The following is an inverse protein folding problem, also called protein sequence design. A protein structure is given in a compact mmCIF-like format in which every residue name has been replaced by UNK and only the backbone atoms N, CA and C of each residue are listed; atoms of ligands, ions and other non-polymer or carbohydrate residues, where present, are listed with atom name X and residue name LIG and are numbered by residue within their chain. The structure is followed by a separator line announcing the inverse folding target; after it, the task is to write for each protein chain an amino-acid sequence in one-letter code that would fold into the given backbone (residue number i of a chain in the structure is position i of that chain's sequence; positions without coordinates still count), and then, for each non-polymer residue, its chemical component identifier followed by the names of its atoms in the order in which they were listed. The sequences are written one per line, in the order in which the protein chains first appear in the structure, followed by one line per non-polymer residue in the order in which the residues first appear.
data_IF_801422861368
#
_entry.id   IF_801422861368
#
_cell.length_a   1.000
_cell.length_b   1.000
_cell.length_c   1.000
_cell.angle_alpha   90.00
_cell.angle_beta   90.00
_cell.angle_gamma   90.00
#
_symmetry.space_group_name_H-M   'P 1'
#
loop_
_entity.id
_entity.type
_entity.pdbx_description
1 polymer ?
#
# COMPACT_ATOMS: atom_id res chain seq x y z
N UNK A 1 -26.41 15.52 -9.14
CA UNK A 1 -26.31 13.90 -9.01
C UNK A 1 -25.27 13.44 -8.71
N UNK A 2 -24.63 12.54 -7.81
CA UNK A 2 -23.39 12.37 -7.44
C UNK A 2 -23.23 11.57 -8.54
N UNK A 3 -22.01 11.44 -9.42
CA UNK A 3 -21.78 10.37 -10.32
C UNK A 3 -21.38 8.94 -9.52
N UNK A 4 -22.11 8.11 -9.45
CA UNK A 4 -22.18 6.88 -9.12
C UNK A 4 -20.75 5.98 -10.21
N UNK A 5 -20.03 5.90 -9.51
CA UNK A 5 -18.82 4.86 -10.47
C UNK A 5 -18.96 3.12 -10.69
N UNK A 6 -18.33 2.72 -11.28
CA UNK A 6 -18.63 1.24 -11.39
C UNK A 6 -17.06 0.77 -10.95
N UNK A 7 -16.83 0.09 -10.37
CA UNK A 7 -15.65 -0.68 -9.46
C UNK A 7 -15.54 -2.12 -9.92
N UNK A 8 -14.35 -2.77 -10.31
CA UNK A 8 -13.78 -3.94 -10.37
C UNK A 8 -12.38 -4.09 -9.28
N UNK A 9 -12.81 -5.65 -8.58
CA UNK A 9 -11.90 -5.41 -7.79
C UNK A 9 -11.20 -6.65 -8.31
N UNK A 10 -9.88 -6.79 -8.69
CA UNK A 10 -9.13 -8.30 -8.62
C UNK A 10 -8.35 -8.75 -7.59
N UNK A 11 -8.63 -10.17 -7.44
CA UNK A 11 -7.63 -10.45 -6.05
C UNK A 11 -8.97 -10.28 -4.79
N UNK A 12 -10.21 -10.41 -5.24
CA UNK A 12 -10.68 -9.90 -3.72
C UNK A 12 -11.07 -11.03 -2.64
N UNK A 13 -10.98 -11.86 -2.40
CA UNK A 13 -10.17 -12.94 -1.47
C UNK A 13 -9.41 -12.48 -0.72
N UNK A 14 -7.73 -12.33 -1.49
CA UNK A 14 -7.22 -11.74 -0.43
C UNK A 14 -7.58 -10.91 0.92
N UNK A 15 -6.50 -11.15 1.64
CA UNK A 15 -6.82 -10.02 3.13
C UNK A 15 -6.74 -8.73 2.67
N UNK A 16 -6.36 -7.94 1.83
CA UNK A 16 -6.18 -6.32 0.71
C UNK A 16 -7.83 -6.23 0.46
N UNK A 17 -7.70 -7.72 -0.51
CA UNK A 17 -8.95 -7.22 -1.43
C UNK A 17 -10.26 -7.54 -0.39
N UNK A 18 -10.53 -8.16 0.08
CA UNK A 18 -11.56 -8.42 1.58
C UNK A 18 -11.95 -6.84 2.32
N UNK A 19 -10.81 -6.38 2.41
CA UNK A 19 -10.72 -5.27 3.22
C UNK A 19 -11.17 -4.08 2.17
N UNK A 20 -10.39 -4.01 1.07
CA UNK A 20 -11.06 -3.02 0.27
C UNK A 20 -12.37 -2.89 -0.14
N UNK A 21 -13.11 -4.40 -0.45
CA UNK A 21 -14.50 -4.72 -0.53
C UNK A 21 -15.05 -3.74 0.31
N UNK A 22 -14.66 -4.35 1.71
CA UNK A 22 -15.39 -3.31 3.07
C UNK A 22 -15.53 -2.14 2.57
N UNK A 23 -14.59 -1.59 3.11
CA UNK A 23 -14.70 0.11 2.46
C UNK A 23 -15.49 0.34 1.27
N UNK A 24 -15.41 -0.22 0.15
CA UNK A 24 -15.99 0.05 -1.12
C UNK A 24 -17.66 -0.03 -0.94
N UNK A 25 -17.65 -0.97 -0.32
CA UNK A 25 -19.33 -1.15 -0.27
C UNK A 25 -19.92 -0.01 0.75
N UNK A 26 -19.41 0.14 1.65
CA UNK A 26 -20.07 1.98 1.85
C UNK A 26 -19.51 3.09 1.97
N UNK A 27 -19.08 3.46 0.17
CA UNK A 27 -18.76 4.32 -0.24
C UNK A 27 -19.76 4.50 -0.97
N UNK A 28 -20.38 5.99 -0.80
CA UNK A 28 -21.52 6.63 -1.40
C UNK A 28 -21.86 6.59 -2.96
N UNK A 29 -20.29 6.70 -3.66
CA UNK A 29 -20.49 6.56 -5.00
C UNK A 29 -20.02 5.64 -5.91
N UNK A 30 -19.83 4.54 -5.25
CA UNK A 30 -19.54 3.34 -6.15
C UNK A 30 -19.96 2.46 -5.73
N UNK A 31 -20.43 1.69 -6.95
CA UNK A 31 -20.85 0.35 -7.10
C UNK A 31 -19.68 -0.55 -7.66
N UNK A 32 -19.69 -1.31 -6.67
CA UNK A 32 -18.98 -3.01 -7.19
C UNK A 32 -19.52 -3.76 -7.85
N UNK A 33 -19.03 -3.72 -9.18
CA UNK A 33 -19.74 -4.78 -10.27
C UNK A 33 -18.73 -5.92 -10.67
N UNK A 34 -17.88 -5.86 -10.36
CA UNK A 34 -16.99 -7.54 -10.39
C UNK A 34 -16.11 -7.46 -9.52
N UNK A 35 -16.15 -8.71 -8.46
CA UNK A 35 -15.32 -9.60 -7.76
C UNK A 35 -14.34 -10.52 -8.51
N UNK A 36 -12.92 -10.09 -8.82
CA UNK A 36 -12.15 -11.32 -9.22
C UNK A 36 -11.50 -12.34 -8.09
N UNK A 37 -11.52 -13.08 -8.19
CA UNK A 37 -10.71 -14.23 -7.55
C UNK A 37 -9.75 -15.33 -8.38
N UNK A 38 -8.86 -16.18 -8.13
CA UNK A 38 -8.28 -17.17 -8.21
C UNK A 38 -8.64 -18.41 -8.22
N UNK A 39 -9.22 -18.77 -6.96
CA UNK A 39 -9.85 -20.35 -6.54
C UNK A 39 -11.40 -20.72 -6.30
N UNK A 40 -11.94 -19.25 -6.71
CA UNK A 40 -13.20 -19.48 -5.71
C UNK A 40 -14.34 -19.00 -6.63
N UNK A 41 -14.25 -18.94 -7.97
CA UNK A 41 -15.33 -18.71 -8.67
C UNK A 41 -16.61 -19.44 -8.43
N UNK A 42 -17.55 -18.18 -8.80
CA UNK A 42 -19.19 -18.94 -8.75
C UNK A 42 -19.93 -18.78 -6.83
N UNK A 43 -18.40 -18.98 -6.05
CA UNK A 43 -19.11 -18.55 -4.50
C UNK A 43 -19.49 -16.74 -4.32
N UNK A 44 -20.15 -16.79 -3.50
CA UNK A 44 -20.34 -15.12 -2.87
C UNK A 44 -18.93 -15.10 -1.80
N UNK A 45 -18.46 -14.05 -1.48
CA UNK A 45 -17.34 -13.14 -0.77
C UNK A 45 -18.05 -13.24 0.99
N UNK A 46 -19.01 -13.32 0.99
CA UNK A 46 -19.44 -13.45 1.81
C UNK A 46 -19.28 -14.95 2.71
N UNK A 47 -19.32 -16.03 1.68
CA UNK A 47 -18.80 -17.82 2.25
C UNK A 47 -17.84 -17.80 2.53
N UNK A 48 -16.82 -17.03 2.23
CA UNK A 48 -15.20 -16.71 2.25
C UNK A 48 -14.86 -15.89 3.78
N UNK A 49 -15.71 -14.77 3.95
CA UNK A 49 -15.61 -14.14 5.08
C UNK A 49 -16.61 -13.65 6.02
N UNK A 50 -16.95 -14.89 6.51
CA UNK A 50 -18.22 -14.64 7.93
C UNK A 50 -18.61 -13.40 8.21
N UNK A 51 -17.88 -12.64 7.79
CA UNK A 51 -18.36 -10.91 8.56
C UNK A 51 -19.55 -10.61 7.16
N UNK A 52 -20.49 -10.03 8.48
CA UNK A 52 -21.79 -9.57 7.76
C UNK A 52 -22.05 -8.50 7.46
N UNK A 53 -20.96 -7.75 6.65
CA UNK A 53 -20.59 -6.52 6.05
C UNK A 53 -20.82 -6.28 4.65
N UNK A 54 -20.67 -7.33 4.23
CA UNK A 54 -21.37 -7.27 2.26
C UNK A 54 -22.70 -7.61 1.96
N UNK A 55 -22.92 -6.69 1.38
CA UNK A 55 -24.63 -6.50 1.04
C UNK A 55 -24.14 -6.49 -0.33
N UNK A 56 -25.18 -7.14 -1.25
CA UNK A 56 -25.72 -6.69 -2.96
C UNK A 56 -24.16 -7.40 -3.74
N UNK A 57 -23.19 -7.96 -2.76
CA UNK A 57 -22.17 -8.50 -4.05
C UNK A 57 -22.02 -9.10 -4.84
N UNK A 58 -21.40 -8.67 -6.19
CA UNK A 58 -21.86 -9.63 -7.85
C UNK A 58 -21.00 -11.10 -7.05
N UNK A 59 -20.98 -11.92 -7.54
CA UNK A 59 -20.77 -13.78 -7.57
C UNK A 59 -19.18 -13.51 -7.87
N UNK A 60 -18.50 -13.71 -7.23
CA UNK A 60 -16.79 -13.88 -7.59
C UNK A 60 -16.76 -14.72 -9.10
N UNK A 61 -15.83 -14.37 -9.89
CA UNK A 61 -15.58 -14.86 -11.69
C UNK A 61 -14.01 -14.64 -11.24
N UNK A 62 -13.54 -15.37 -12.39
CA UNK A 62 -11.93 -15.63 -12.14
C UNK A 62 -11.17 -14.33 -12.97
N UNK A 63 -10.40 -13.53 -11.97
CA UNK A 63 -9.58 -12.69 -12.35
C UNK A 63 -9.35 -12.23 -13.99
N UNK A 64 -9.53 -13.12 -14.57
CA UNK A 64 -9.02 -13.02 -16.25
C UNK A 64 -10.04 -12.90 -16.61
N UNK A 65 -11.06 -13.19 -16.48
CA UNK A 65 -12.26 -12.65 -17.16
C UNK A 65 -13.13 -11.62 -17.39
N UNK A 66 -12.62 -10.53 -16.62
CA UNK A 66 -12.38 -9.48 -15.85
C UNK A 66 -12.87 -8.49 -17.39
N UNK A 67 -13.95 -7.59 -18.05
CA UNK A 67 -14.01 -6.91 -19.15
C UNK A 67 -13.75 -5.57 -18.70
N UNK A 68 -12.82 -4.71 -19.09
CA UNK A 68 -12.62 -3.37 -18.56
C UNK A 68 -13.75 -2.35 -19.01
N UNK A 69 -14.44 -2.92 -19.80
CA UNK A 69 -15.34 -1.61 -20.36
C UNK A 69 -16.79 -2.09 -19.46
N UNK A 70 -16.61 -2.42 -18.64
CA UNK A 70 -18.11 -2.60 -17.71
C UNK A 70 -17.62 -1.56 -16.52
N UNK A 71 -16.53 -1.25 -16.11
CA UNK A 71 -16.27 -0.29 -15.04
C UNK A 71 -15.82 0.39 -16.02
N UNK A 72 -15.24 1.59 -14.29
CA UNK A 72 -15.09 3.27 -14.26
C UNK A 72 -13.78 3.35 -13.73
N UNK A 73 -13.19 2.35 -12.88
CA UNK A 73 -11.84 1.29 -12.23
C UNK A 73 -11.48 0.45 -11.80
N UNK A 74 -10.26 -0.05 -11.82
CA UNK A 74 -10.06 -1.30 -11.32
C UNK A 74 -9.08 -1.26 -10.08
N UNK A 75 -9.34 -1.64 -8.94
CA UNK A 75 -8.55 -2.27 -7.81
C UNK A 75 -7.80 -3.53 -8.08
N UNK A 76 -6.61 -3.34 -8.09
CA UNK A 76 -5.80 -4.87 -8.42
C UNK A 76 -5.10 -5.46 -7.06
N UNK A 77 -5.26 -5.77 -6.54
CA UNK A 77 -5.28 -6.81 -4.90
C UNK A 77 -4.30 -7.88 -4.99
N UNK A 78 -3.60 -8.31 -6.35
CA UNK A 78 -3.06 -9.18 -6.65
C UNK A 78 -1.27 -9.62 -6.00
N UNK A 79 -0.81 -10.68 -5.97
CA UNK A 79 0.18 -10.29 -5.73
C UNK A 79 1.41 -9.57 -6.40
N UNK A 80 2.52 -9.21 -6.10
CA UNK A 80 3.70 -9.27 -7.20
C UNK A 80 4.03 -9.92 -8.52
N UNK A 81 4.32 -9.67 -9.62
CA UNK A 81 4.59 -10.52 -10.17
C UNK A 81 3.64 -10.69 -11.28
N UNK A 82 2.45 -10.94 -10.42
CA UNK A 82 0.98 -11.00 -11.16
C UNK A 82 0.35 -9.92 -11.82
N UNK A 83 0.34 -9.25 -10.98
CA UNK A 83 -0.35 -7.50 -11.27
C UNK A 83 0.02 -6.73 -12.43
N UNK A 84 1.63 -7.22 -12.58
CA UNK A 84 1.81 -6.06 -13.86
C UNK A 84 1.02 -6.96 -15.16
N UNK A 85 1.04 -8.17 -14.92
CA UNK A 85 0.54 -8.77 -16.21
C UNK A 85 -0.95 -8.67 -16.75
N UNK A 86 -1.70 -8.25 -15.88
CA UNK A 86 -3.26 -7.48 -15.64
C UNK A 86 -2.86 -6.35 -15.96
N UNK A 87 -2.29 -5.62 -15.66
CA UNK A 87 -1.48 -4.10 -15.80
C UNK A 87 -1.79 -3.82 -17.37
N UNK A 88 -0.78 -4.76 -18.00
CA UNK A 88 -0.31 -4.92 -18.81
C UNK A 88 -1.52 -4.81 -19.96
N UNK A 89 -2.80 -5.82 -19.78
CA UNK A 89 -3.97 -6.30 -20.63
C UNK A 89 -4.80 -4.88 -20.06
N UNK A 90 -4.73 -4.01 -19.13
CA UNK A 90 -6.13 -3.10 -18.80
C UNK A 90 -4.97 -1.52 -18.96
N UNK A 91 -3.78 -1.06 -19.24
CA UNK A 91 -3.56 -0.13 -19.39
C UNK A 91 -4.22 0.54 -20.91
N UNK A 92 -4.09 1.82 -20.29
CA UNK A 92 -5.37 2.96 -21.72
C UNK A 92 -6.64 1.99 -21.95
N UNK A 93 -6.83 1.50 -20.99
CA UNK A 93 -8.88 0.81 -21.01
C UNK A 93 -9.37 1.05 -20.18
N UNK A 94 -8.66 1.13 -18.83
CA UNK A 94 -9.79 1.56 -17.37
C UNK A 94 -8.69 2.50 -16.50
N UNK A 95 -9.06 3.27 -15.73
CA UNK A 95 -8.40 4.10 -14.77
C UNK A 95 -7.94 2.13 -13.78
N UNK A 96 -6.31 2.50 -13.21
CA UNK A 96 -6.09 1.45 -12.28
C UNK A 96 -5.55 2.25 -10.94
N UNK A 97 -5.92 1.32 -10.08
CA UNK A 97 -5.56 1.34 -9.13
C UNK A 97 -4.95 0.26 -8.42
N UNK A 98 -3.37 0.28 -8.68
CA UNK A 98 -2.69 -1.22 -8.24
C UNK A 98 -2.08 -0.97 -6.72
N UNK A 99 -2.17 -1.86 -5.79
CA UNK A 99 -2.33 -2.64 -4.14
C UNK A 99 -1.03 -2.87 -4.34
N UNK A 100 -0.56 -4.01 -5.26
CA UNK A 100 0.84 -4.57 -5.38
C UNK A 100 2.29 -3.59 -5.13
N UNK A 101 3.32 -4.29 -5.16
CA UNK A 101 4.29 -3.70 -5.37
C UNK A 101 5.13 -3.14 -6.91
N UNK A 102 4.36 -3.92 -7.99
CA UNK A 102 4.82 -3.64 -9.25
C UNK A 102 5.16 -2.51 -9.66
N UNK A 103 4.25 -1.64 -9.16
CA UNK A 103 4.41 -0.22 -9.95
C UNK A 103 4.96 1.09 -8.94
N UNK A 104 5.27 0.63 -8.01
CA UNK A 104 5.61 1.33 -7.08
C UNK A 104 7.39 2.02 -6.68
N UNK A 105 8.29 1.72 -7.39
CA UNK A 105 9.65 1.95 -7.67
C UNK A 105 9.34 2.54 -9.45
N UNK A 106 10.15 3.69 -9.41
CA UNK A 106 10.28 4.06 -10.71
C UNK A 106 11.57 3.51 -11.22
N UNK A 107 12.40 3.12 -10.87
CA UNK A 107 13.66 1.79 -11.28
C UNK A 107 13.44 0.98 -11.34
N UNK A 108 13.30 0.10 -12.88
CA UNK A 108 13.29 -1.64 -13.08
C UNK A 108 14.31 -2.29 -12.70
N UNK A 109 15.85 -1.81 -12.52
CA UNK A 109 16.93 -2.56 -11.87
C UNK A 109 16.87 -2.59 -10.19
N UNK A 110 16.54 -1.15 -9.58
CA UNK A 110 16.06 -1.50 -7.92
C UNK A 110 14.66 -2.41 -7.74
N UNK A 111 13.50 -2.71 -9.14
CA UNK A 111 12.23 -3.04 -8.76
C UNK A 111 13.24 -4.78 -8.90
N UNK A 112 13.84 -5.66 -9.61
CA UNK A 112 14.23 -6.31 -10.12
C UNK A 112 15.58 -7.39 -8.85
N UNK A 113 15.86 -6.25 -8.16
CA UNK A 113 17.20 -6.19 -7.19
C UNK A 113 16.13 -6.58 -6.12
N UNK A 114 15.02 -5.82 -5.32
CA UNK A 114 14.27 -5.74 -4.53
C UNK A 114 13.39 -7.15 -4.38
N UNK A 115 13.08 -7.44 -5.65
CA UNK A 115 11.74 -8.12 -5.43
C UNK A 115 12.19 -9.67 -6.58
N UNK A 116 13.33 -9.99 -7.22
CA UNK A 116 13.83 -10.86 -7.76
C UNK A 116 13.31 -11.48 -9.45
N UNK A 117 11.90 -10.63 -9.30
CA UNK A 117 11.27 -10.81 -10.87
C UNK A 117 11.52 -10.55 -12.37
N UNK A 118 11.35 -10.42 -12.88
CA UNK A 118 10.42 -9.51 -14.43
C UNK A 118 9.66 -8.92 -14.10
N UNK A 119 9.64 -7.82 -14.94
CA UNK A 119 8.77 -7.19 -14.66
C UNK A 119 8.38 -7.17 -16.41
N UNK A 120 6.83 -7.39 -16.71
CA UNK A 120 6.36 -7.86 -18.01
C UNK A 120 6.15 -6.63 -18.94
N UNK A 121 5.76 -5.45 -17.89
CA UNK A 121 5.76 -4.41 -18.62
C UNK A 121 6.56 -2.91 -18.06
N UNK A 122 7.61 -2.92 -17.63
CA UNK A 122 8.75 -1.78 -17.36
C UNK A 122 8.66 -0.48 -18.15
N UNK A 123 8.33 -0.75 -18.99
CA UNK A 123 8.06 0.62 -19.59
C UNK A 123 6.70 1.48 -18.80
N UNK A 124 6.24 0.80 -18.40
CA UNK A 124 4.82 1.17 -17.63
C UNK A 124 4.79 1.96 -16.87
N UNK A 125 5.69 1.88 -15.78
CA UNK A 125 6.54 2.47 -14.64
C UNK A 125 6.24 3.93 -14.61
N UNK A 126 6.95 4.60 -15.65
CA UNK A 126 6.64 5.98 -15.51
C UNK A 126 5.32 6.77 -15.79
N UNK A 127 4.10 6.01 -15.84
CA UNK A 127 2.57 6.24 -15.87
C UNK A 127 2.03 5.81 -14.59
N UNK A 128 2.72 5.59 -13.76
CA UNK A 128 1.69 5.57 -12.28
C UNK A 128 2.35 6.43 -11.73
N UNK A 129 1.34 7.06 -10.68
CA UNK A 129 1.60 7.51 -9.77
C UNK A 129 1.47 7.03 -8.48
N UNK A 130 2.67 8.06 -7.54
CA UNK A 130 3.12 6.84 -6.16
C UNK A 130 1.81 7.32 -5.28
N UNK A 131 0.57 6.51 -4.31
CA UNK A 131 -0.21 6.51 -4.62
C UNK A 131 -0.72 7.06 -2.93
N UNK A 132 0.55 7.77 -2.32
CA UNK A 132 0.44 8.48 -0.78
C UNK A 132 -0.84 9.39 -1.10
N UNK A 133 -1.68 9.26 -0.66
CA UNK A 133 -3.05 10.16 -1.25
C UNK A 133 -2.64 11.72 0.07
N UNK A 134 -2.33 11.84 1.03
CA UNK A 134 -2.15 12.86 2.00
C UNK A 134 -0.51 13.52 1.56
N UNK A 135 -0.18 13.22 0.74
CA UNK A 135 0.94 13.87 0.19
C UNK A 135 1.11 14.59 -1.15
N UNK A 136 0.47 13.44 -1.79
CA UNK A 136 0.29 13.60 -3.53
C UNK A 136 -1.19 13.96 -4.10
N UNK A 137 -2.09 14.05 -3.10
CA UNK A 137 -3.53 14.35 -3.98
C UNK A 137 -3.32 14.81 -4.79
N UNK A 138 -2.91 16.02 -5.11
CA UNK A 138 -3.09 16.59 -6.38
C UNK A 138 -2.49 15.99 -7.78
N UNK A 139 -1.61 15.31 -7.77
CA UNK A 139 -1.25 14.23 -8.64
C UNK A 139 -2.05 13.34 -8.94
N UNK A 140 -2.24 12.61 -7.67
CA UNK A 140 -3.39 11.12 -8.10
C UNK A 140 -4.48 11.70 -8.57
N UNK A 141 -5.50 13.40 -8.31
CA UNK A 141 -6.36 13.30 -9.14
C UNK A 141 -6.24 13.58 -10.62
N UNK A 142 -4.78 14.06 -10.73
CA UNK A 142 -4.91 13.71 -12.31
C UNK A 142 -4.33 12.54 -13.32
N UNK A 143 -4.32 11.25 -12.55
CA UNK A 143 -3.84 10.24 -13.04
C UNK A 143 -4.64 9.32 -13.12
N UNK A 144 -4.27 8.92 -13.89
CA UNK A 144 -5.28 7.16 -14.71
C UNK A 144 -4.63 6.30 -13.73
N UNK A 145 -3.08 5.98 -13.49
CA UNK A 145 -2.72 4.63 -13.13
C UNK A 145 -2.18 5.12 -11.41
N UNK A 146 -2.53 4.60 -10.28
CA UNK A 146 -1.84 4.85 -9.15
C UNK A 146 -1.53 3.54 -8.61
N UNK A 147 -0.18 3.54 -8.03
CA UNK A 147 0.53 2.68 -6.93
C UNK A 147 0.77 2.80 -5.77
N UNK A 148 -0.51 2.37 -5.15
CA UNK A 148 -0.89 2.45 -3.72
C UNK A 148 0.35 1.92 -2.73
N UNK A 149 1.06 3.00 -2.60
CA UNK A 149 1.55 2.49 -1.40
C UNK A 149 2.20 1.30 -0.43
N UNK A 150 3.51 0.48 0.04
CA UNK A 150 3.38 -0.49 0.84
C UNK A 150 2.85 -0.12 2.48
N UNK A 151 2.68 -1.10 3.21
CA UNK A 151 1.83 -0.83 4.97
C UNK A 151 3.43 -0.38 5.66
N UNK A 152 4.41 -0.58 5.36
CA UNK A 152 5.61 0.61 6.57
C UNK A 152 5.92 1.53 5.60
N UNK A 153 6.03 1.69 4.17
CA UNK A 153 6.10 2.81 3.65
C UNK A 153 5.27 4.08 3.99
N UNK A 154 3.79 3.51 3.79
CA UNK A 154 2.77 4.87 4.43
C UNK A 154 2.89 5.07 6.08
N UNK A 155 3.04 4.66 6.54
CA UNK A 155 3.54 4.49 8.22
C UNK A 155 4.76 5.22 8.71
N UNK A 156 5.58 5.05 8.07
CA UNK A 156 7.04 5.91 8.04
C UNK A 156 7.01 6.92 7.12
N UNK A 157 6.53 7.19 5.60
CA UNK A 157 7.05 8.45 5.22
C UNK A 157 5.56 9.55 5.42
N UNK A 158 4.51 8.99 6.11
CA UNK A 158 3.66 10.24 6.23
C UNK A 158 3.86 10.81 7.62
N UNK A 159 5.18 10.47 8.92
CA UNK A 159 5.49 11.15 9.58
C UNK A 159 6.79 11.98 8.89
N UNK A 160 7.76 11.14 8.42
CA UNK A 160 9.36 12.11 8.01
C UNK A 160 9.02 12.78 6.66
N UNK A 161 7.84 12.58 5.70
CA UNK A 161 8.16 14.35 4.55
C UNK A 161 7.66 14.87 5.20
N UNK A 162 6.62 15.36 6.03
CA UNK A 162 6.60 16.94 6.70
C UNK A 162 7.27 17.66 7.23
N UNK A 163 8.18 16.73 7.78
CA UNK A 163 9.43 17.13 8.77
C UNK A 163 10.51 17.21 8.21
N UNK A 164 10.98 16.74 6.70
CA UNK A 164 11.83 16.68 5.68
C UNK A 164 11.77 17.93 4.56
N UNK A 165 10.43 18.03 4.37
CA UNK A 165 9.87 19.30 3.47
C UNK A 165 10.21 20.57 4.03
N UNK A 166 9.95 20.59 5.63
CA UNK A 166 10.13 21.75 6.42
C UNK A 166 11.87 21.76 7.00
N UNK A 167 12.99 20.94 6.35
CA UNK A 167 13.84 21.24 7.28
C UNK A 167 14.22 21.01 8.50
N UNK A 168 13.15 20.21 9.39
CA UNK A 168 13.20 19.90 10.66
C UNK A 168 14.37 19.32 11.19
N UNK A 169 14.09 18.44 11.10
CA UNK A 169 15.19 16.61 10.64
C UNK A 169 16.69 16.95 9.85
N UNK A 170 17.53 16.31 11.15
CA UNK A 170 18.67 15.45 10.33
C UNK A 170 18.66 14.25 9.32
N UNK A 171 19.28 14.41 8.30
CA UNK A 171 19.04 13.19 7.43
C UNK A 171 19.69 11.96 7.21
N UNK A 172 20.86 12.20 8.48
CA UNK A 172 21.44 11.39 9.08
C UNK A 172 21.00 10.26 10.53
N UNK A 173 21.11 9.57 10.78
CA UNK A 173 21.14 8.58 11.80
C UNK A 173 19.38 8.10 12.11
N UNK A 174 18.65 8.23 11.18
CA UNK A 174 17.18 8.20 11.11
C UNK A 174 17.13 6.72 11.62
N UNK A 175 16.64 6.49 12.73
CA UNK A 175 16.05 5.07 13.28
C UNK A 175 14.69 4.65 13.41
N UNK A 176 14.22 3.66 11.95
CA UNK A 176 12.78 3.14 12.35
C UNK A 176 12.51 1.82 12.29
N UNK A 177 11.64 1.74 13.70
CA UNK A 177 11.72 0.10 14.20
C UNK A 177 9.92 0.44 14.44
N UNK A 178 9.85 -0.59 13.72
CA UNK A 178 8.54 -0.51 13.25
C UNK A 178 7.94 -2.22 13.73
N UNK A 179 6.66 -1.94 14.08
CA UNK A 179 5.67 -3.43 14.38
C UNK A 179 4.70 -3.91 13.51
N UNK A 180 4.46 -4.60 13.07
CA UNK A 180 3.20 -5.41 12.25
C UNK A 180 2.76 -6.72 12.73
N UNK A 181 0.90 -6.76 13.00
CA UNK A 181 0.48 -7.81 13.05
C UNK A 181 0.51 -8.92 11.90
N UNK A 182 0.94 -10.09 12.10
CA UNK A 182 1.03 -11.12 11.08
C UNK A 182 0.43 -11.18 9.85
N UNK A 183 -1.08 -10.67 9.89
CA UNK A 183 -1.69 -10.44 8.82
C UNK A 183 -1.25 -9.60 7.31
N UNK A 184 0.00 -9.17 7.94
CA UNK A 184 0.84 -8.09 6.91
C UNK A 184 2.14 -9.35 6.30
N UNK A 185 2.35 -10.38 6.79
CA UNK A 185 2.53 -12.08 5.88
C UNK A 185 2.05 -12.33 4.62
N UNK A 186 0.49 -12.23 4.95
CA UNK A 186 -0.57 -12.82 3.76
C UNK A 186 -1.06 -13.94 4.41
N UNK A 187 -1.98 -14.59 3.58
CA UNK A 187 -3.08 -15.58 4.29
C UNK A 187 -1.95 -17.06 4.24
N UNK A 188 -0.60 -16.97 3.66
CA UNK A 188 0.05 -17.85 3.63
C UNK A 188 1.48 -18.33 4.79
N UNK A 189 1.27 -17.15 5.63
CA UNK A 189 2.23 -17.06 6.49
C UNK A 189 1.48 -17.99 7.82
N UNK A 190 2.73 -18.92 8.25
CA UNK A 190 2.54 -19.95 8.83
C UNK A 190 2.92 -19.16 10.61
N UNK A 191 1.68 -19.18 11.18
CA UNK A 191 1.14 -18.32 12.48
C UNK A 191 1.64 -19.16 13.26
N UNK A 192 2.12 -20.45 13.93
CA UNK A 192 2.62 -21.34 15.01
C UNK A 192 4.33 -21.05 15.23
N UNK A 193 4.50 -20.17 14.14
CA UNK A 193 5.79 -19.09 14.20
C UNK A 193 5.94 -18.47 15.35
N UNK A 194 4.81 -17.78 15.43
CA UNK A 194 4.73 -16.68 16.54
C UNK A 194 3.57 -16.94 17.84
N UNK A 195 2.60 -18.03 17.80
CA UNK A 195 1.50 -18.18 18.71
C UNK A 195 1.41 -19.70 18.74
N UNK A 196 1.74 -20.26 19.88
CA UNK A 196 0.94 -21.64 19.79
C UNK A 196 0.24 -21.59 21.21
N UNK A 197 -0.43 -22.66 21.63
CA UNK A 197 -1.83 -23.01 22.50
C UNK A 197 -1.39 -22.07 23.52
N UNK A 198 0.08 -21.56 24.45
CA UNK A 198 0.21 -21.18 25.77
C UNK A 198 1.38 -19.97 25.45
N UNK A 199 1.79 -19.73 24.14
CA UNK A 199 3.09 -18.96 24.31
C UNK A 199 3.12 -17.82 22.74
N UNK A 200 3.15 -17.28 23.10
CA UNK A 200 3.57 -15.87 22.02
C UNK A 200 5.14 -15.11 22.17
N UNK A 201 4.88 -15.41 20.86
CA UNK A 201 6.79 -14.60 20.44
C UNK A 201 6.44 -14.12 19.10
N UNK A 202 7.63 -13.41 19.15
CA UNK A 202 7.40 -11.91 18.49
C UNK A 202 9.10 -11.37 18.11
N UNK A 203 9.51 -11.50 16.56
CA UNK A 203 10.79 -11.62 16.07
C UNK A 203 11.29 -10.51 15.13
N UNK A 204 12.49 -9.44 15.27
CA UNK A 204 12.63 -8.79 13.68
C UNK A 204 12.48 -10.00 12.77
N UNK A 205 12.64 -9.09 11.19
CA UNK A 205 13.00 -10.12 9.88
C UNK A 205 13.68 -9.19 9.07
N UNK A 206 14.64 -9.10 8.29
CA UNK A 206 15.14 -8.69 7.27
C UNK A 206 15.86 -7.06 7.40
N UNK A 207 16.49 -6.85 9.22
CA UNK A 207 17.19 -6.04 9.63
C UNK A 207 17.59 -5.12 8.22
N UNK A 208 17.42 -4.15 7.86
CA UNK A 208 18.45 -3.06 6.98
C UNK A 208 18.00 -4.04 5.58
N UNK A 209 17.56 -5.06 5.28
CA UNK A 209 17.23 -6.19 3.96
C UNK A 209 15.91 -5.97 3.52
N UNK A 210 14.94 -5.30 4.18
CA UNK A 210 13.26 -5.66 3.87
C UNK A 210 13.05 -4.56 2.53
N UNK A 211 12.18 -5.55 1.37
CA UNK A 211 12.42 -4.66 0.23
C UNK A 211 11.56 -3.58 0.07
N UNK A 212 11.07 -2.99 1.11
CA UNK A 212 10.56 -1.67 1.46
C UNK A 212 11.60 -0.23 1.71
N UNK A 213 12.60 -0.92 1.50
CA UNK A 213 13.86 0.28 2.04
C UNK A 213 13.61 0.63 1.04
N UNK A 214 13.81 -0.01 -0.46
CA UNK A 214 14.10 0.99 -1.79
C UNK A 214 12.83 1.64 -1.99
N UNK A 215 11.22 1.42 -1.42
CA UNK A 215 10.39 2.46 -1.56
C UNK A 215 10.43 3.65 -0.79
N UNK A 216 10.64 3.28 1.01
CA UNK A 216 10.99 4.39 1.49
C UNK A 216 12.01 5.16 1.29
N UNK A 217 13.33 4.94 0.47
CA UNK A 217 14.71 5.38 0.18
C UNK A 217 13.99 6.25 -1.40
N UNK A 218 13.30 6.24 -2.14
CA UNK A 218 13.02 6.63 -3.30
C UNK A 218 12.23 8.06 -2.79
N UNK A 219 10.85 7.65 -1.85
CA UNK A 219 10.36 8.15 -1.90
C UNK A 219 10.61 9.78 -0.54
N UNK A 220 11.38 9.32 0.29
CA UNK A 220 12.00 9.95 0.90
C UNK A 220 13.11 11.29 0.57
N UNK A 221 13.67 10.65 -0.77
CA UNK A 221 14.64 11.29 -1.66
C UNK A 221 14.03 12.52 -2.26
N UNK A 222 12.58 11.65 -3.01
CA UNK A 222 12.13 12.88 -3.27
C UNK A 222 11.38 14.23 -2.94
N UNK A 223 11.13 14.28 -1.44
CA UNK A 223 10.83 14.93 -0.56
C UNK A 223 11.69 15.62 0.06
N UNK A 224 13.59 15.67 0.00
CA UNK A 224 14.63 15.86 0.49
C UNK A 224 15.34 17.55 -0.32
N UNK A 225 15.91 18.01 0.19
CA UNK A 225 16.38 19.04 -0.43
C UNK A 225 18.06 18.66 -0.16
N UNK A 226 18.14 17.48 1.02
CA UNK A 226 19.77 17.32 0.74
C UNK A 226 20.02 15.88 0.38
N UNK A 227 21.50 15.89 -0.31
CA UNK A 227 21.67 14.54 -1.05
C UNK A 227 21.46 13.29 -1.05
N UNK A 228 21.47 12.95 0.90
CA UNK A 228 21.54 11.91 1.29
C UNK A 228 20.66 11.64 2.22
N UNK A 229 19.66 10.47 2.56
CA UNK A 229 18.94 10.29 3.67
C UNK A 229 19.88 8.53 4.16
N UNK A 230 19.76 8.85 5.34
CA UNK A 230 20.38 7.33 6.02
C UNK A 230 19.61 6.93 7.25
N UNK A 231 19.08 6.26 6.82
CA UNK A 231 17.94 5.21 7.90
C UNK A 231 18.47 3.70 8.57
N UNK A 232 18.12 3.37 9.45
CA UNK A 232 18.15 2.00 9.45
C UNK A 232 16.54 1.87 9.87
N UNK A 233 16.54 0.42 9.27
CA UNK A 233 15.04 -0.30 8.99
C UNK A 233 14.69 -1.52 9.45
N UNK A 234 13.92 -1.48 10.77
CA UNK A 234 14.18 -2.80 11.41
C UNK A 234 12.37 -3.38 12.05
N UNK A 235 11.81 -4.23 11.04
CA UNK A 235 10.92 -4.39 11.43
C UNK A 235 10.67 -5.48 12.37
N UNK A 236 9.55 -5.51 12.68
CA UNK A 236 8.95 -6.75 13.73
C UNK A 236 7.63 -7.39 13.01
N UNK A 237 7.56 -8.82 13.61
CA UNK A 237 6.11 -9.22 13.37
C UNK A 237 5.64 -9.75 14.63
N UNK A 238 4.27 -9.91 15.02
CA UNK A 238 3.66 -9.81 16.33
C UNK A 238 2.90 -10.68 16.46
N UNK A 239 2.42 -11.34 17.26
CA UNK A 239 1.66 -12.13 17.52
C UNK A 239 0.09 -12.18 17.31
N UNK A 240 -0.33 -10.56 17.29
CA UNK A 240 -1.49 -9.50 16.80
C UNK A 240 -1.88 -9.99 15.45
N UNK A 241 -3.27 -10.59 14.91
CA UNK A 241 -3.74 -10.53 13.58
C UNK A 241 -3.52 -9.03 12.63
N UNK A 242 -4.24 -8.23 13.18
CA UNK A 242 -3.42 -6.81 12.41
C UNK A 242 -3.23 -5.65 13.53
N UNK A 243 -2.42 -4.60 13.00
CA UNK A 243 -2.39 -3.65 13.44
C UNK A 243 -0.30 -3.39 12.93
N UNK A 244 -0.03 -1.83 13.12
CA UNK A 244 0.95 -1.50 12.23
C UNK A 244 1.59 -0.39 13.75
N UNK A 245 2.79 0.10 13.69
CA UNK A 245 3.01 1.26 14.50
C UNK A 245 4.75 1.09 14.05
N UNK A 246 5.36 2.21 13.64
CA UNK A 246 6.73 2.58 13.51
C UNK A 246 6.92 3.53 14.52
N UNK A 247 8.23 3.16 15.41
CA UNK A 247 8.46 4.32 16.07
C UNK A 247 9.59 4.89 15.68
N UNK A 248 9.82 6.07 14.95
CA UNK A 248 10.83 6.87 14.35
C UNK A 248 11.61 7.16 15.26
N UNK A 249 13.39 7.10 15.33
CA UNK A 249 13.90 8.55 16.27
C UNK A 249 14.70 8.97 15.03
N UNK A 250 14.88 10.48 15.54
CA UNK A 250 15.61 11.32 14.02
C UNK A 250 16.03 12.48 15.13
N UNK A 251 17.08 13.21 14.87
CA UNK A 251 17.75 14.53 15.38
C UNK A 251 17.15 15.83 14.98
N UNK A 252 16.98 16.28 15.32
CA UNK A 252 16.29 17.85 15.50
C UNK A 252 17.25 18.84 14.69
N UNK A 253 17.50 19.74 13.85
CA UNK A 253 17.85 20.66 13.60
C UNK A 253 18.13 22.11 14.82
N UNK A 254 18.89 22.49 14.34
CA UNK A 254 19.13 23.57 15.68
C UNK A 254 17.90 24.63 15.56
N UNK A 255 17.43 24.81 16.00
CA UNK A 255 16.29 25.78 16.51
C UNK A 255 14.92 25.49 16.07
N UNK A 256 14.66 24.33 15.69
CA UNK A 256 13.37 23.63 15.91
C UNK A 256 13.33 23.28 17.16
N UNK A 257 11.58 23.86 17.39
CA UNK A 257 11.01 23.71 18.54
C UNK A 257 9.92 22.51 18.58
N UNK A 258 9.67 21.97 19.65
CA UNK A 258 8.18 20.88 20.13
C UNK A 258 6.98 21.90 18.94
N UNK A 259 6.99 23.09 19.25
CA UNK A 259 5.98 24.04 18.60
C UNK A 259 5.85 23.71 17.28
N UNK A 260 7.21 24.11 16.15
CA UNK A 260 7.18 23.82 15.21
C UNK A 260 6.58 22.27 14.98
N UNK A 261 6.98 21.54 15.72
CA UNK A 261 6.76 20.15 15.32
C UNK A 261 5.02 19.75 14.78
N UNK A 262 4.60 20.16 15.96
CA UNK A 262 3.07 20.49 16.36
C UNK A 262 2.48 20.86 15.47
N UNK A 263 2.80 22.43 14.78
CA UNK A 263 1.90 22.87 13.80
C UNK A 263 1.88 22.45 12.62
N UNK A 264 3.41 22.11 11.85
CA UNK A 264 3.71 21.03 11.06
C UNK A 264 2.49 20.14 10.81
N UNK A 265 2.11 18.70 11.68
CA UNK A 265 1.04 18.20 12.09
C UNK A 265 0.05 18.74 12.13
N UNK A 266 -0.64 19.76 12.44
CA UNK A 266 -1.76 20.19 12.87
C UNK A 266 -2.34 20.80 11.40
N UNK A 267 -1.30 21.29 10.80
CA UNK A 267 -1.33 21.82 9.31
C UNK A 267 -1.35 20.49 7.89
N UNK A 268 -0.73 19.52 8.40
CA UNK A 268 -1.25 18.42 7.64
C UNK A 268 -2.42 17.91 7.58
N UNK A 269 -3.13 18.03 8.76
CA UNK A 269 -4.32 17.64 8.81
C UNK A 269 -5.51 17.80 8.20
N UNK A 270 -5.59 19.12 8.27
CA UNK A 270 -6.29 20.56 7.91
C UNK A 270 -6.74 20.19 5.79
N UNK A 271 -5.42 19.13 5.37
CA UNK A 271 -5.61 19.13 3.97
C UNK A 271 -6.21 17.59 3.64
N UNK A 272 -6.58 16.92 5.00
CA UNK A 272 -6.44 15.13 4.94
C UNK A 272 -8.12 15.50 6.05
N UNK A 273 -8.43 15.39 5.03
CA UNK A 273 -10.34 14.67 6.12
C UNK A 273 -10.35 13.63 6.10
#
# INVERSE_FOLDING_TARGET
MDNMYNVAVLGSTGYVGMELVKLLTNHKNVNINFLGTENNEGKYLKNIDNTKEYKNLPILKENNSFDPSMSDYVFIALPHSISNIHVKKLFNKIKIIDLSADFRLDDYEVYKENYGSSHSCKDLLKFFTYGLAEINRNLIKNSSNIAVPGCYPTSILLPLIPLLQNQFIETENIIIDSKSGYSGAGKNFNVSKIKSKNDFNFYNYNTNEHRHISEISQELQKHNTSKDIKFSFNPHILPNFRGMISTIYCDLKNNVTKKNIIDVFKNFDKFNP
#
